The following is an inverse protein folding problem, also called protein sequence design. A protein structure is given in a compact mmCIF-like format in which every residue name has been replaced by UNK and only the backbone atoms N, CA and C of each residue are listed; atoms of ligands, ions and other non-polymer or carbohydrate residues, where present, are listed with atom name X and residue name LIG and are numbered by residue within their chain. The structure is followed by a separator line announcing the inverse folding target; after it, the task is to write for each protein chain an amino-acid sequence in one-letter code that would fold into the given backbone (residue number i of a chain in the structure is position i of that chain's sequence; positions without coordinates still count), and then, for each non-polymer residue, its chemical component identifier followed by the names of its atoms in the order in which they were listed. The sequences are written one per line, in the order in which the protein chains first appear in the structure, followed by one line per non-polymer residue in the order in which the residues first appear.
data_IF_863119501946
#
_entry.id   IF_863119501946
#
_cell.length_a   1.000
_cell.length_b   1.000
_cell.length_c   1.000
_cell.angle_alpha   90.00
_cell.angle_beta   90.00
_cell.angle_gamma   90.00
#
_symmetry.space_group_name_H-M   'P 1'
#
loop_
_entity.id
_entity.type
_entity.pdbx_description
1 polymer ?
#
# COMPACT_ATOMS: atom_id res chain seq x y z
N UNK A 1 36.14 25.76 75.04
CA UNK A 1 36.71 24.60 74.58
C UNK A 1 35.78 23.63 74.41
N UNK A 2 34.95 23.40 73.62
CA UNK A 2 34.93 22.18 72.51
C UNK A 2 33.76 21.03 72.96
N UNK A 3 32.92 20.76 72.28
CA UNK A 3 32.16 21.00 71.34
C UNK A 3 30.89 20.98 70.83
N UNK A 4 30.03 20.90 69.79
CA UNK A 4 28.92 20.86 68.95
C UNK A 4 29.36 19.35 68.49
N UNK A 5 27.81 19.43 67.86
CA UNK A 5 27.23 18.36 66.94
C UNK A 5 27.91 16.69 67.02
N UNK A 6 26.85 15.84 67.46
CA UNK A 6 26.73 14.66 66.72
C UNK A 6 24.76 14.17 66.89
N UNK A 7 24.66 15.23 65.32
CA UNK A 7 23.38 14.52 65.06
C UNK A 7 23.75 13.60 63.75
N UNK A 8 23.69 12.78 64.07
CA UNK A 8 24.26 11.48 62.99
C UNK A 8 23.70 11.96 61.41
N UNK A 9 24.06 11.92 60.56
CA UNK A 9 23.91 11.90 59.16
C UNK A 9 22.69 10.71 58.68
N UNK A 10 21.63 10.94 58.45
CA UNK A 10 21.12 10.21 57.65
C UNK A 10 20.90 11.10 56.39
N UNK A 11 21.29 11.31 55.29
CA UNK A 11 21.25 11.36 54.26
C UNK A 11 21.78 10.57 53.04
N UNK A 12 20.44 10.01 52.23
CA UNK A 12 20.22 10.14 51.17
C UNK A 12 20.90 8.91 50.77
N UNK A 13 20.75 7.72 51.15
CA UNK A 13 20.41 6.73 50.17
C UNK A 13 19.34 6.48 49.55
N UNK A 14 19.20 7.27 48.52
CA UNK A 14 17.86 7.03 47.41
C UNK A 14 18.36 6.83 46.28
N UNK A 15 18.21 5.15 46.01
CA UNK A 15 18.89 4.42 44.62
C UNK A 15 18.25 5.79 43.46
N UNK A 16 19.60 5.61 42.76
CA UNK A 16 18.74 6.32 41.18
C UNK A 16 18.01 6.24 40.63
N UNK A 17 16.91 7.13 40.22
CA UNK A 17 15.57 7.06 40.12
C UNK A 17 15.89 5.57 38.99
N UNK A 18 14.84 4.54 38.81
CA UNK A 18 15.61 3.56 37.41
C UNK A 18 15.45 4.29 36.35
N UNK A 19 16.26 4.09 35.60
CA UNK A 19 16.35 4.70 34.01
C UNK A 19 14.82 4.11 33.48
N UNK A 20 13.89 5.38 33.19
CA UNK A 20 12.63 5.84 32.87
C UNK A 20 12.57 4.69 31.87
N UNK A 21 11.66 4.12 31.49
CA UNK A 21 11.49 2.55 30.54
C UNK A 21 11.25 3.57 29.15
N UNK A 22 12.87 3.08 27.96
CA UNK A 22 13.46 3.64 27.28
C UNK A 22 11.87 3.43 26.65
N UNK A 23 11.04 3.93 26.08
CA UNK A 23 10.00 4.35 25.45
C UNK A 23 10.58 3.50 23.87
N UNK A 24 10.16 2.63 23.81
CA UNK A 24 11.31 1.60 22.63
C UNK A 24 10.81 2.79 21.03
N UNK A 25 11.73 3.59 20.93
CA UNK A 25 12.07 4.08 19.70
C UNK A 25 12.66 2.90 18.47
N UNK A 26 12.97 1.90 19.07
CA UNK A 26 13.55 0.66 18.11
C UNK A 26 12.48 0.16 17.64
N UNK A 27 11.70 -0.20 16.62
CA UNK A 27 10.80 -0.36 15.80
C UNK A 27 9.60 0.41 15.65
N UNK A 28 9.99 1.84 15.96
CA UNK A 28 8.73 2.52 15.00
C UNK A 28 8.89 2.99 13.95
N UNK A 29 7.94 3.70 13.10
CA UNK A 29 8.21 4.47 12.43
C UNK A 29 9.50 5.33 12.45
N UNK A 30 10.07 5.89 12.15
CA UNK A 30 11.11 7.26 12.03
C UNK A 30 10.13 8.23 11.36
N UNK A 31 9.38 8.40 10.52
CA UNK A 31 8.48 9.47 10.07
C UNK A 31 8.08 10.75 10.76
N UNK A 32 7.31 11.23 10.68
CA UNK A 32 7.03 12.40 11.42
C UNK A 32 5.45 13.07 9.92
N UNK A 33 4.45 12.95 11.47
CA UNK A 33 3.42 13.32 10.61
C UNK A 33 3.55 14.85 10.31
N UNK A 34 1.83 15.51 9.49
CA UNK A 34 1.72 16.47 9.39
C UNK A 34 2.08 17.52 10.65
N UNK A 35 1.94 17.49 12.02
CA UNK A 35 2.30 17.95 12.96
C UNK A 35 2.99 17.94 13.44
N UNK A 36 4.09 17.41 12.82
CA UNK A 36 6.05 17.18 13.38
C UNK A 36 5.43 16.26 14.50
N UNK A 37 4.76 15.90 15.22
CA UNK A 37 4.90 14.48 15.65
C UNK A 37 5.85 13.29 14.95
N UNK A 38 6.13 12.51 16.05
CA UNK A 38 6.48 11.15 15.47
C UNK A 38 5.77 10.15 15.25
N UNK A 39 5.63 9.06 13.83
CA UNK A 39 4.55 8.21 13.95
C UNK A 39 4.44 7.29 14.44
N UNK A 40 3.54 6.89 15.25
CA UNK A 40 3.39 6.28 16.14
C UNK A 40 3.19 4.22 15.83
N UNK A 41 3.31 4.31 14.40
CA UNK A 41 3.25 2.96 13.86
C UNK A 41 4.48 2.67 14.56
N UNK A 42 4.50 1.23 14.94
CA UNK A 42 5.36 0.41 15.44
C UNK A 42 5.21 -1.11 14.39
N UNK A 43 6.56 -1.44 14.63
CA UNK A 43 6.68 -2.94 13.90
C UNK A 43 5.71 -3.96 14.47
N UNK A 44 5.22 -3.87 15.94
CA UNK A 44 4.11 -4.70 16.06
C UNK A 44 2.96 -4.38 16.17
N UNK A 45 2.72 -3.27 15.42
CA UNK A 45 0.90 -3.25 15.01
C UNK A 45 0.50 -4.10 13.69
N UNK A 46 -0.28 -4.49 13.76
CA UNK A 46 -1.19 -5.76 13.29
C UNK A 46 -1.22 -5.15 11.80
N UNK A 47 -1.52 -3.74 11.47
CA UNK A 47 -1.60 -3.12 10.52
C UNK A 47 -1.00 -3.22 8.67
N UNK A 48 -1.23 -3.03 7.55
CA UNK A 48 -0.56 -3.95 6.55
C UNK A 48 0.40 -2.27 6.57
N UNK A 49 0.02 -1.48 6.98
CA UNK A 49 1.48 -0.38 6.43
C UNK A 49 2.31 -0.25 7.48
N UNK A 50 2.15 -1.26 8.86
CA UNK A 50 3.52 -1.60 9.44
C UNK A 50 4.25 -2.58 9.20
N UNK A 51 4.22 -3.19 7.58
CA UNK A 51 4.97 -4.12 7.24
C UNK A 51 6.19 -4.01 6.84
N UNK A 52 6.44 -2.84 6.36
CA UNK A 52 7.65 -2.40 6.23
C UNK A 52 8.68 -2.79 7.55
N UNK A 53 8.27 -1.76 8.35
CA UNK A 53 8.45 -1.82 9.76
C UNK A 53 9.15 -3.31 10.59
N UNK A 54 8.04 -4.42 10.05
CA UNK A 54 8.37 -5.61 10.58
C UNK A 54 9.23 -6.39 9.56
N UNK A 55 9.11 -5.99 8.26
CA UNK A 55 10.95 -6.41 7.30
C UNK A 55 12.23 -5.47 7.98
N UNK A 56 12.03 -4.86 8.89
CA UNK A 56 13.34 -4.05 9.16
C UNK A 56 13.19 -2.69 8.63
N UNK A 57 12.12 -2.25 8.16
CA UNK A 57 12.29 -0.71 7.06
C UNK A 57 12.06 0.03 8.04
N UNK A 58 12.85 1.22 8.20
CA UNK A 58 12.88 2.43 8.74
C UNK A 58 11.56 2.99 9.28
N UNK A 59 10.44 3.24 7.80
CA UNK A 59 9.68 3.59 8.11
C UNK A 59 8.54 3.18 7.11
N UNK A 60 7.39 3.28 7.86
CA UNK A 60 5.99 2.47 7.81
C UNK A 60 5.48 3.16 6.07
N UNK A 61 4.14 2.09 5.99
CA UNK A 61 4.26 2.63 4.50
C UNK A 61 3.05 4.11 4.03
N UNK A 62 3.19 4.66 5.34
CA UNK A 62 2.60 6.09 5.30
C UNK A 62 3.72 6.84 4.73
N UNK A 63 5.06 6.85 5.55
CA UNK A 63 6.53 7.73 5.44
C UNK A 63 7.15 7.07 4.27
N UNK A 64 7.02 5.89 3.77
CA UNK A 64 8.07 5.13 2.94
C UNK A 64 8.51 6.38 1.74
N UNK A 65 9.47 6.78 1.52
CA UNK A 65 9.72 7.91 0.89
C UNK A 65 9.73 7.58 -0.96
N UNK A 66 9.92 6.66 -0.74
CA UNK A 66 9.26 5.69 -2.44
C UNK A 66 7.85 5.40 -2.25
N UNK A 67 7.25 5.50 -1.50
CA UNK A 67 5.58 5.38 -1.88
C UNK A 67 5.34 6.43 -3.07
N UNK A 68 5.71 7.60 -3.88
CA UNK A 68 5.53 7.99 -5.03
C UNK A 68 6.21 7.80 -6.15
N UNK A 69 6.94 6.95 -6.56
CA UNK A 69 7.34 6.69 -7.39
C UNK A 69 7.67 5.31 -8.25
N UNK A 70 8.04 5.71 -9.43
CA UNK A 70 7.55 4.08 -10.51
C UNK A 70 6.34 4.50 -10.71
N UNK A 71 5.76 3.84 -11.53
CA UNK A 71 4.93 4.00 -12.52
C UNK A 71 3.45 4.18 -11.69
N UNK A 72 2.63 5.47 -12.23
CA UNK A 72 1.62 6.07 -11.40
C UNK A 72 0.20 5.72 -11.87
N UNK A 73 -0.53 5.09 -11.63
CA UNK A 73 -2.03 4.39 -12.35
C UNK A 73 -2.63 5.45 -12.97
N UNK A 74 -2.85 5.44 -14.12
CA UNK A 74 -3.46 6.00 -15.33
C UNK A 74 -4.84 6.69 -14.91
N UNK A 75 -5.76 5.77 -14.40
CA UNK A 75 -7.39 6.16 -13.54
C UNK A 75 -7.45 7.57 -13.28
N UNK A 76 -8.22 8.25 -13.58
CA UNK A 76 -8.83 9.76 -12.93
C UNK A 76 -9.83 8.72 -11.41
N UNK A 77 -9.62 9.68 -10.62
CA UNK A 77 -10.25 9.51 -9.16
C UNK A 77 -11.59 9.70 -9.91
N UNK A 78 -12.35 9.08 -8.54
CA UNK A 78 -14.22 9.07 -9.24
C UNK A 78 -14.64 10.46 -8.69
N UNK A 79 -14.39 11.46 -7.82
CA UNK A 79 -14.91 12.45 -8.33
C UNK A 79 -14.33 13.54 -9.29
N UNK A 80 -13.67 13.06 -10.33
CA UNK A 80 -13.28 14.20 -11.54
C UNK A 80 -12.32 14.82 -10.58
N UNK A 81 -11.62 14.89 -9.59
CA UNK A 81 -10.56 15.55 -9.07
C UNK A 81 -9.06 15.11 -8.89
N UNK A 82 -8.94 15.14 -10.66
CA UNK A 82 -7.68 14.32 -11.00
C UNK A 82 -7.33 13.31 -11.20
N UNK A 83 -6.16 13.13 -11.56
CA UNK A 83 -5.27 11.67 -11.83
C UNK A 83 -5.53 10.82 -10.37
N UNK A 84 -5.44 9.56 -10.40
CA UNK A 84 -5.33 8.90 -9.57
C UNK A 84 -3.82 8.87 -8.84
N UNK A 85 -3.75 8.76 -7.71
CA UNK A 85 -2.57 8.95 -6.45
C UNK A 85 -1.89 7.92 -6.03
N UNK A 86 -2.24 6.38 -6.86
CA UNK A 86 -1.63 5.04 -6.48
C UNK A 86 -0.88 4.80 -7.81
N UNK A 87 0.78 4.48 -6.68
CA UNK A 87 1.83 4.34 -7.85
C UNK A 87 2.48 3.08 -7.21
N UNK A 88 3.28 2.31 -8.05
CA UNK A 88 3.55 1.31 -7.92
C UNK A 88 4.46 0.91 -6.98
N UNK A 89 5.15 1.53 -6.60
CA UNK A 89 6.19 1.43 -5.23
C UNK A 89 5.42 1.92 -4.09
N UNK A 90 4.08 1.80 -4.04
CA UNK A 90 3.38 2.14 -2.98
C UNK A 90 3.00 0.76 -2.16
N UNK A 91 3.22 1.01 -1.29
CA UNK A 91 3.07 -0.54 -0.17
C UNK A 91 1.95 -1.51 -0.13
N UNK A 92 0.97 -0.61 -0.94
CA UNK A 92 -0.55 -0.87 -0.35
C UNK A 92 -0.76 -2.25 -1.68
N UNK A 93 -1.71 -2.80 -1.26
CA UNK A 93 -2.48 -4.28 -1.99
C UNK A 93 -2.76 -3.59 -3.66
N UNK A 94 -2.88 -2.17 -3.35
CA UNK A 94 -3.95 -1.57 -4.19
C UNK A 94 -2.88 -1.29 -5.79
N UNK A 95 -1.74 -1.38 -5.10
CA UNK A 95 -0.98 -0.53 -6.02
C UNK A 95 -0.02 -2.36 -6.85
N UNK A 96 -1.02 -3.34 -6.66
CA UNK A 96 -0.23 -4.69 -7.04
C UNK A 96 -0.48 -5.09 -8.60
N UNK A 97 -1.71 -4.78 -9.35
CA UNK A 97 -1.58 -4.69 -10.65
C UNK A 97 -0.94 -3.93 -11.15
N UNK A 98 -0.32 -2.24 -10.96
CA UNK A 98 0.78 -1.50 -11.54
C UNK A 98 1.92 -1.84 -11.33
N UNK A 99 2.52 -3.09 -10.17
CA UNK A 99 3.59 -3.58 -9.90
C UNK A 99 3.61 -4.67 -11.16
N UNK A 100 2.85 -5.48 -11.41
CA UNK A 100 2.29 -6.22 -12.64
C UNK A 100 2.36 -5.97 -13.92
N UNK A 101 2.60 -4.35 -14.13
CA UNK A 101 2.69 -4.02 -15.95
C UNK A 101 1.30 -3.53 -16.06
N UNK A 102 0.34 -3.62 -15.15
CA UNK A 102 -1.01 -2.78 -15.64
C UNK A 102 -0.38 -1.04 -15.14
N UNK A 103 -1.75 -0.40 -16.26
CA UNK A 103 -1.60 1.00 -16.16
C UNK A 103 -2.16 1.23 -15.22
N UNK A 104 -2.98 0.51 -14.78
CA UNK A 104 -4.44 0.83 -13.46
C UNK A 104 -4.18 -0.23 -12.25
N UNK A 105 -4.62 0.55 -10.99
CA UNK A 105 -4.99 0.13 -9.66
C UNK A 105 -5.95 -0.51 -9.51
N UNK A 106 -5.94 -1.27 -8.55
CA UNK A 106 -7.23 -2.24 -8.28
C UNK A 106 -8.50 -0.96 -8.17
N UNK A 107 -8.67 -0.08 -7.68
CA UNK A 107 -9.34 1.18 -7.78
C UNK A 107 -10.02 1.03 -9.32
N UNK A 108 -9.23 0.96 -9.88
CA UNK A 108 -9.12 1.55 -11.45
C UNK A 108 -9.20 0.21 -12.35
N UNK A 109 -10.21 -1.25 -12.15
CA UNK A 109 -10.05 -2.06 -12.51
C UNK A 109 -10.82 -2.20 -13.88
N UNK A 110 -10.13 -2.31 -15.28
CA UNK A 110 -10.51 -3.07 -16.53
C UNK A 110 -10.72 -3.40 -16.85
N UNK A 111 -12.33 -4.41 -17.09
CA UNK A 111 -12.55 -5.76 -17.22
C UNK A 111 -12.76 -6.16 -18.62
N UNK A 112 -12.24 -7.30 -18.94
CA UNK A 112 -12.68 -8.17 -20.47
C UNK A 112 -13.85 -7.67 -20.71
N UNK A 113 -13.89 -7.15 -21.96
CA UNK A 113 -15.08 -7.25 -23.00
C UNK A 113 -15.81 -7.85 -23.63
N UNK A 114 -15.22 -9.37 -23.52
CA UNK A 114 -15.50 -10.79 -23.83
C UNK A 114 -16.78 -11.11 -22.87
N UNK A 115 -17.60 -12.10 -23.50
CA UNK A 115 -18.55 -12.46 -23.43
C UNK A 115 -17.94 -14.31 -23.62
N UNK A 116 -18.76 -15.17 -21.85
CA UNK A 116 -18.40 -16.19 -22.89
C UNK A 116 -19.14 -16.70 -23.41
N UNK A 117 -19.37 -18.69 -24.10
CA UNK A 117 -20.25 -18.86 -24.56
C UNK A 117 -21.53 -18.80 -24.23
N UNK A 118 -21.90 -18.92 -23.12
CA UNK A 118 -23.48 -18.24 -22.45
C UNK A 118 -23.79 -17.52 -22.56
N UNK A 119 -22.96 -16.46 -22.93
CA UNK A 119 -23.43 -14.99 -23.04
C UNK A 119 -23.02 -14.15 -21.71
N UNK A 120 -22.92 -14.72 -20.96
CA UNK A 120 -22.01 -14.14 -19.74
C UNK A 120 -21.04 -13.13 -19.71
N UNK A 121 -20.93 -11.78 -19.34
CA UNK A 121 -19.86 -11.10 -19.44
C UNK A 121 -18.35 -12.12 -18.47
N UNK A 122 -17.23 -11.54 -19.44
CA UNK A 122 -16.06 -12.13 -18.31
C UNK A 122 -15.78 -11.41 -17.66
N UNK A 123 -15.28 -12.24 -16.58
CA UNK A 123 -14.65 -11.49 -15.03
C UNK A 123 -13.76 -11.27 -14.84
N UNK A 124 -12.54 -11.74 -15.88
CA UNK A 124 -11.18 -11.29 -16.04
C UNK A 124 -11.74 -9.76 -15.97
N UNK A 125 -10.11 -9.55 -15.01
CA UNK A 125 -9.99 -8.27 -14.93
C UNK A 125 -8.54 -7.76 -15.15
N UNK A 126 -7.85 -6.25 -15.34
CA UNK A 126 -6.39 -6.40 -15.36
C UNK A 126 -5.58 -6.85 -14.16
N UNK A 127 -6.35 -6.82 -12.88
CA UNK A 127 -5.92 -7.20 -11.81
C UNK A 127 -5.99 -8.13 -11.34
N UNK A 128 -6.64 -9.49 -12.50
CA UNK A 128 -6.28 -11.01 -12.01
C UNK A 128 -5.07 -11.20 -11.94
N UNK A 129 -5.01 -12.36 -11.40
CA UNK A 129 -3.17 -12.92 -11.03
C UNK A 129 -2.81 -13.72 -12.47
N UNK A 130 -3.80 -14.32 -13.10
CA UNK A 130 -3.07 -15.32 -13.97
C UNK A 130 -2.88 -14.63 -15.57
N UNK A 131 -1.97 -15.53 -16.35
CA UNK A 131 -1.18 -14.94 -17.65
C UNK A 131 -2.70 -14.84 -18.27
N UNK A 132 -3.93 -14.84 -18.49
CA UNK A 132 -4.70 -14.50 -19.40
C UNK A 132 -5.23 -13.24 -19.23
N UNK A 133 -4.77 -12.78 -17.96
CA UNK A 133 -4.90 -10.71 -18.08
C UNK A 133 -4.39 -9.58 -18.20
N UNK A 134 -2.71 -10.64 -18.65
CA UNK A 134 -1.72 -9.80 -19.09
C UNK A 134 -2.02 -8.78 -20.74
N UNK A 135 -3.03 -9.38 -21.72
CA UNK A 135 -3.40 -8.35 -22.69
C UNK A 135 -4.01 -6.99 -21.88
N UNK A 136 -5.05 -7.70 -20.60
CA UNK A 136 -5.62 -6.35 -20.12
C UNK A 136 -4.58 -5.45 -19.34
N UNK A 137 -3.53 -5.79 -18.87
CA UNK A 137 -2.36 -5.37 -18.34
C UNK A 137 -2.18 -4.23 -19.49
N UNK A 138 -1.63 -4.96 -20.47
CA UNK A 138 -1.10 -3.84 -21.74
C UNK A 138 -1.86 -2.87 -22.09
N UNK A 139 -2.87 -2.91 -21.87
CA UNK A 139 -4.32 -2.04 -22.33
C UNK A 139 -5.27 -2.38 -22.95
N UNK A 140 -5.15 -4.01 -23.68
CA UNK A 140 -6.08 -4.54 -24.56
C UNK A 140 -7.70 -5.08 -23.76
N UNK A 141 -8.74 -4.50 -24.63
CA UNK A 141 -9.72 -5.07 -24.12
C UNK A 141 -10.44 -5.87 -23.61
N UNK A 142 -10.07 -7.00 -24.42
CA UNK A 142 -9.62 -8.54 -24.11
C UNK A 142 -8.71 -9.24 -23.71
N UNK A 143 -9.43 -10.60 -22.77
CA UNK A 143 -8.43 -11.24 -22.06
C UNK A 143 -7.62 -12.18 -22.85
N UNK A 144 -6.23 -13.15 -22.42
CA UNK A 144 -6.56 -14.34 -23.61
C UNK A 144 -7.06 -15.43 -24.20
N UNK A 145 -8.11 -15.19 -23.40
CA UNK A 145 -8.82 -16.43 -23.49
C UNK A 145 -10.60 -15.95 -24.88
N UNK A 146 -10.47 -14.42 -24.60
CA UNK A 146 -11.21 -13.29 -26.00
C UNK A 146 -10.06 -12.82 -26.65
N UNK A 147 -8.87 -12.75 -26.80
CA UNK A 147 -7.87 -12.14 -27.49
C UNK A 147 -7.51 -12.81 -28.70
N UNK A 148 -7.86 -13.89 -29.08
CA UNK A 148 -7.89 -14.84 -30.27
C UNK A 148 -9.06 -14.00 -30.98
N UNK A 149 -10.29 -13.68 -30.29
CA UNK A 149 -11.94 -13.31 -31.57
C UNK A 149 -11.73 -12.06 -32.30
N UNK A 150 -10.16 -11.42 -32.70
CA UNK A 150 -10.63 -10.51 -33.69
C UNK A 150 -11.22 -11.17 -34.88
N UNK A 151 -11.27 -12.27 -34.69
CA UNK A 151 -12.40 -12.09 -36.37
C UNK A 151 -13.43 -13.72 -36.06
N UNK A 152 -14.49 -13.56 -35.62
CA UNK A 152 -15.74 -14.47 -36.47
C UNK A 152 -16.82 -13.67 -35.62
N UNK A 153 -18.10 -13.11 -35.64
CA UNK A 153 -18.13 -12.49 -37.27
C UNK A 153 -19.82 -11.40 -36.88
N UNK A 154 -19.72 -10.63 -37.67
CA UNK A 154 -20.74 -9.78 -37.67
C UNK A 154 -22.50 -10.15 -37.49
N UNK A 155 -23.12 -9.35 -36.98
CA UNK A 155 -24.41 -9.21 -37.04
C UNK A 155 -24.69 -9.18 -38.41
N UNK A 156 -24.91 -10.29 -39.02
CA UNK A 156 -25.59 -9.81 -40.43
C UNK A 156 -26.83 -9.36 -40.53
N UNK A 157 -27.29 -8.72 -41.31
CA UNK A 157 -28.50 -8.08 -41.46
C UNK A 157 -29.54 -9.49 -41.65
N UNK A 158 -30.69 -8.88 -40.87
CA UNK A 158 -31.43 -9.12 -40.75
C UNK A 158 -32.95 -8.32 -41.62
N UNK A 159 -33.22 -8.14 -42.54
CA UNK A 159 -33.95 -7.83 -43.36
C UNK A 159 -35.29 -8.21 -42.62
N UNK A 160 -36.29 -7.56 -42.03
CA UNK A 160 -37.75 -7.28 -42.17
C UNK A 160 -38.49 -5.79 -42.35
#
# INVERSE_FOLDING_TARGET
HAAASQLNAFLLNEPPPAPLPRWEKEGQCEGRTRCGERCRVHRSSRYAVAAPLRRGDRFCGHHDPRKYTGVRCAGMRKNGKGQCRVWSNSCYSDANPLRRGSPFCHHHRVRCAGHTRAGVRCTVTNSSQHAHAEPLRRGEQFCAHHGGTASANPIADADE
#
